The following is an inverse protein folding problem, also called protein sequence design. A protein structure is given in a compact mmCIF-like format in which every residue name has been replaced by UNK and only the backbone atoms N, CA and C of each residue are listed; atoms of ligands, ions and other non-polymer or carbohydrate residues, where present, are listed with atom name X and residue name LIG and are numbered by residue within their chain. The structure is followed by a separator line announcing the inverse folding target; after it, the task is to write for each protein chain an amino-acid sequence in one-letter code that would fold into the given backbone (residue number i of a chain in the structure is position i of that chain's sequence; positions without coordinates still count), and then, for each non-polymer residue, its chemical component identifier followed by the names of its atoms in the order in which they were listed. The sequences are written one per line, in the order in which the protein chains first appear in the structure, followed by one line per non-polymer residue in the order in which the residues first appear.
data_IF_642817959135
#
_entry.id   IF_642817959135
#
_cell.length_a   1.000
_cell.length_b   1.000
_cell.length_c   1.000
_cell.angle_alpha   90.00
_cell.angle_beta   90.00
_cell.angle_gamma   90.00
#
_symmetry.space_group_name_H-M   'P 1'
#
loop_
_entity.id
_entity.type
_entity.pdbx_description
1 polymer ?
#
# COMPACT_ATOMS: atom_id res chain seq x y z
N UNK A 1 12.59 3.06 1.84
CA UNK A 1 11.88 1.98 0.54
C UNK A 1 12.64 0.64 0.49
N UNK A 2 13.22 0.71 0.10
CA UNK A 2 13.95 -0.51 -0.39
C UNK A 2 14.02 -1.93 0.95
N UNK A 3 13.92 -1.46 2.41
CA UNK A 3 14.38 -1.72 3.66
C UNK A 3 12.39 -2.55 3.18
N UNK A 4 11.92 -2.43 3.60
CA UNK A 4 10.46 -3.16 3.26
C UNK A 4 10.67 -4.29 2.13
N UNK A 5 11.19 -3.82 1.32
CA UNK A 5 11.27 -4.68 0.08
C UNK A 5 12.02 -6.14 0.66
N UNK A 6 13.08 -5.80 0.91
CA UNK A 6 14.34 -6.96 1.32
C UNK A 6 13.82 -7.44 2.79
N UNK A 7 13.26 -6.94 3.53
CA UNK A 7 13.30 -6.86 5.17
C UNK A 7 12.34 -8.61 5.25
N UNK A 8 11.39 -9.15 4.73
CA UNK A 8 11.22 -10.67 4.96
C UNK A 8 11.97 -11.62 4.30
N UNK A 9 12.73 -11.24 3.18
CA UNK A 9 13.65 -12.23 2.60
C UNK A 9 14.94 -12.05 3.78
N UNK A 10 15.79 -11.16 3.89
CA UNK A 10 16.79 -11.09 5.00
C UNK A 10 16.03 -11.90 6.08
N UNK A 11 15.17 -11.79 7.02
CA UNK A 11 14.86 -12.29 7.80
C UNK A 11 14.32 -13.80 8.16
N UNK A 12 13.57 -14.44 6.17
CA UNK A 12 13.94 -15.62 6.30
C UNK A 12 14.85 -16.07 5.82
N UNK A 13 16.10 -15.93 5.29
CA UNK A 13 17.62 -15.81 4.85
C UNK A 13 18.10 -15.92 6.48
N UNK A 14 18.41 -15.24 6.65
CA UNK A 14 18.82 -15.34 8.41
C UNK A 14 18.60 -15.83 9.62
N UNK A 15 16.73 -15.99 9.79
CA UNK A 15 16.17 -17.43 10.56
C UNK A 15 16.77 -18.85 9.98
N UNK A 16 17.00 -19.59 8.50
CA UNK A 16 16.81 -20.61 8.26
C UNK A 16 18.50 -20.87 8.32
N UNK A 17 19.00 -19.92 8.05
CA UNK A 17 20.81 -19.98 8.83
C UNK A 17 21.17 -20.22 9.78
N UNK A 18 20.73 -19.75 11.13
CA UNK A 18 20.17 -19.56 12.11
C UNK A 18 20.52 -20.90 12.61
N UNK A 19 19.35 -21.41 12.34
CA UNK A 19 18.72 -22.84 12.26
C UNK A 19 20.01 -24.22 11.91
N UNK A 20 20.23 -23.57 10.67
CA UNK A 20 21.25 -24.60 10.09
C UNK A 20 23.01 -24.68 11.24
N UNK A 21 23.27 -23.22 11.19
CA UNK A 21 24.11 -23.09 12.53
C UNK A 21 24.49 -24.14 13.43
N UNK A 22 22.71 -24.16 14.30
CA UNK A 22 22.70 -24.85 15.32
C UNK A 22 22.89 -26.16 14.82
N UNK A 23 22.17 -27.04 13.90
CA UNK A 23 22.31 -27.92 13.61
C UNK A 23 23.48 -28.38 13.37
N UNK A 24 24.49 -27.37 12.42
CA UNK A 24 25.89 -27.87 12.39
C UNK A 24 26.78 -28.06 13.86
N UNK A 25 26.70 -27.21 14.82
CA UNK A 25 27.17 -27.35 16.28
C UNK A 25 26.85 -28.54 16.92
N UNK A 26 25.67 -29.04 16.79
CA UNK A 26 25.08 -30.48 17.15
C UNK A 26 25.47 -31.30 16.58
N UNK A 27 25.93 -31.56 15.38
CA UNK A 27 26.78 -32.39 14.76
C UNK A 27 28.23 -32.63 14.97
N UNK A 28 29.03 -31.70 15.45
CA UNK A 28 29.99 -31.40 15.77
C UNK A 28 30.37 -32.05 17.34
N UNK A 29 29.23 -31.87 18.01
CA UNK A 29 29.51 -32.45 19.67
C UNK A 29 29.39 -33.71 19.82
N UNK A 30 27.87 -34.04 18.84
CA UNK A 30 27.73 -35.77 18.70
C UNK A 30 27.99 -36.88 17.28
N UNK A 31 28.71 -36.35 16.58
CA UNK A 31 29.54 -36.66 15.87
C UNK A 31 28.25 -36.69 14.67
N UNK A 32 28.51 -36.54 13.28
CA UNK A 32 27.08 -36.59 12.07
C UNK A 32 26.82 -38.38 11.84
N UNK A 33 25.86 -38.24 12.90
CA UNK A 33 24.76 -39.37 13.02
C UNK A 33 23.82 -39.38 12.31
N UNK A 34 23.28 -40.68 12.67
CA UNK A 34 21.68 -41.19 12.80
C UNK A 34 21.12 -39.92 13.60
N UNK A 35 21.66 -40.47 14.60
CA UNK A 35 20.76 -39.85 16.21
C UNK A 35 20.86 -37.87 15.61
N UNK A 36 22.01 -37.40 15.24
CA UNK A 36 21.89 -36.44 14.84
C UNK A 36 21.11 -35.71 13.37
N UNK A 37 20.77 -36.54 13.08
CA UNK A 37 19.44 -36.04 11.54
C UNK A 37 18.31 -36.17 12.73
N UNK A 38 17.76 -37.17 13.26
CA UNK A 38 16.80 -36.90 14.28
C UNK A 38 16.68 -35.81 14.74
N UNK A 39 18.01 -35.28 15.71
CA UNK A 39 17.80 -34.12 16.60
C UNK A 39 17.63 -32.97 15.59
N UNK A 40 18.78 -32.74 14.60
CA UNK A 40 17.88 -31.89 13.54
C UNK A 40 16.94 -31.43 13.13
N UNK A 41 15.91 -32.82 12.41
CA UNK A 41 14.62 -32.95 12.30
C UNK A 41 13.89 -32.11 13.44
N UNK A 42 14.26 -32.34 14.41
CA UNK A 42 13.57 -31.75 15.68
C UNK A 42 13.51 -29.84 15.71
N UNK A 43 15.12 -29.59 15.79
CA UNK A 43 15.45 -28.60 15.40
C UNK A 43 15.04 -27.56 14.48
N UNK A 44 14.49 -28.63 13.10
CA UNK A 44 14.41 -27.88 12.18
C UNK A 44 12.65 -27.12 12.35
N UNK A 45 12.30 -28.57 12.80
CA UNK A 45 10.61 -28.69 12.88
C UNK A 45 10.09 -27.21 14.07
N UNK A 46 10.71 -27.36 15.36
CA UNK A 46 10.66 -26.33 16.56
C UNK A 46 10.73 -24.68 15.62
N UNK A 47 12.42 -24.70 15.42
CA UNK A 47 12.64 -23.63 14.76
C UNK A 47 11.93 -22.72 13.72
N UNK A 48 11.68 -23.58 12.84
CA UNK A 48 10.18 -23.23 11.89
C UNK A 48 9.28 -22.85 12.74
N UNK A 49 8.43 -23.60 13.22
CA UNK A 49 7.50 -23.15 14.50
C UNK A 49 7.62 -21.13 15.22
N UNK A 50 8.91 -20.92 15.48
CA UNK A 50 9.44 -19.76 15.80
C UNK A 50 9.44 -18.87 15.08
N UNK A 51 10.20 -19.50 14.01
CA UNK A 51 10.20 -18.23 12.71
C UNK A 51 9.02 -17.65 12.31
N UNK A 52 8.03 -18.78 12.41
CA UNK A 52 6.71 -18.66 12.33
C UNK A 52 5.72 -17.55 12.90
N UNK A 53 5.99 -17.54 14.39
CA UNK A 53 5.38 -17.21 15.65
C UNK A 53 6.20 -15.17 15.46
N UNK A 54 7.55 -15.68 15.08
CA UNK A 54 7.96 -14.21 15.41
C UNK A 54 7.90 -13.54 13.72
N UNK A 55 7.86 -14.28 12.73
CA UNK A 55 7.32 -13.41 11.99
C UNK A 55 5.94 -12.68 11.34
N UNK A 56 5.13 -13.50 12.12
CA UNK A 56 3.53 -13.21 12.33
C UNK A 56 3.41 -11.99 12.91
N UNK A 57 4.22 -11.72 14.17
CA UNK A 57 4.23 -10.15 15.24
C UNK A 57 5.13 -9.25 14.59
N UNK A 58 6.05 -9.85 13.93
CA UNK A 58 6.91 -8.78 12.86
C UNK A 58 5.97 -8.08 11.57
N UNK A 59 5.36 -8.97 11.23
CA UNK A 59 4.71 -8.18 10.05
C UNK A 59 5.23 -8.57 9.13
N UNK A 60 6.01 -10.11 8.65
CA UNK A 60 6.76 -10.36 7.77
C UNK A 60 5.71 -11.58 6.68
N UNK A 61 4.76 -11.65 7.47
CA UNK A 61 3.71 -12.96 6.80
C UNK A 61 2.91 -11.78 5.77
N UNK A 62 2.02 -10.37 6.73
CA UNK A 62 1.16 -9.26 5.65
C UNK A 62 2.41 -8.86 4.42
N UNK A 63 3.30 -8.45 5.04
CA UNK A 63 4.16 -8.10 3.67
C UNK A 63 3.89 -8.83 2.69
N UNK A 64 4.15 -9.98 3.00
CA UNK A 64 4.58 -11.12 2.01
C UNK A 64 3.00 -11.23 1.56
N UNK A 65 1.96 -11.37 1.70
CA UNK A 65 0.11 -11.34 1.26
C UNK A 65 0.58 -10.82 0.33
N UNK A 66 0.72 -8.90 1.06
CA UNK A 66 0.85 -7.71 -0.03
C UNK A 66 1.20 -8.25 -1.53
N UNK A 67 2.58 -8.55 -1.34
CA UNK A 67 4.01 -8.90 -2.31
C UNK A 67 2.85 -9.99 -3.15
N UNK A 68 2.32 -10.83 -2.60
CA UNK A 68 1.99 -11.80 -3.05
C UNK A 68 0.62 -11.26 -3.81
N UNK A 69 -0.31 -10.61 -3.47
CA UNK A 69 -1.52 -9.60 -3.62
C UNK A 69 -1.62 -8.69 -5.04
N UNK A 70 -0.45 -8.02 -4.83
CA UNK A 70 0.07 -6.66 -6.09
C UNK A 70 0.58 -7.80 -6.99
N UNK A 71 1.40 -8.75 -6.87
CA UNK A 71 1.96 -9.49 -8.08
C UNK A 71 1.07 -10.59 -8.46
N UNK A 72 0.33 -10.70 -8.54
CA UNK A 72 -1.42 -11.29 -8.82
C UNK A 72 -2.57 -10.81 -9.30
N UNK A 73 -2.29 -9.54 -8.72
CA UNK A 73 -3.12 -8.17 -9.52
C UNK A 73 -3.16 -7.58 -11.22
N UNK A 74 -1.51 -7.57 -11.12
CA UNK A 74 -0.81 -7.08 -11.83
C UNK A 74 -0.97 -8.28 -13.08
N UNK A 75 -1.34 -9.53 -12.55
CA UNK A 75 -1.30 -10.78 -13.71
C UNK A 75 -2.57 -10.77 -14.32
N UNK A 76 -3.54 -10.11 -13.68
CA UNK A 76 -5.01 -10.38 -13.66
C UNK A 76 -5.66 -11.93 -13.10
N UNK A 77 -4.70 -12.14 -11.95
CA UNK A 77 -5.01 -13.50 -11.45
C UNK A 77 -5.82 -13.35 -10.14
N UNK A 78 -6.24 -12.62 -9.66
CA UNK A 78 -7.08 -12.43 -8.43
C UNK A 78 -8.88 -12.91 -9.27
N UNK A 79 -9.29 -13.68 -9.05
CA UNK A 79 -10.58 -14.13 -9.23
C UNK A 79 -11.93 -12.91 -8.70
N UNK A 80 -13.30 -12.34 -8.94
CA UNK A 80 -13.85 -11.55 -9.27
C UNK A 80 -13.08 -9.99 -8.88
N UNK A 81 -12.04 -9.96 -9.27
CA UNK A 81 -11.66 -8.56 -8.53
C UNK A 81 -11.84 -7.39 -9.67
N UNK A 82 -12.17 -7.74 -10.94
CA UNK A 82 -12.72 -7.00 -12.17
C UNK A 82 -14.13 -6.80 -11.69
N UNK A 83 -14.75 -7.36 -11.25
CA UNK A 83 -16.35 -7.74 -10.95
C UNK A 83 -16.69 -6.48 -9.69
N UNK A 84 -15.80 -6.54 -8.53
CA UNK A 84 -15.67 -5.73 -7.61
C UNK A 84 -15.33 -4.33 -8.32
N UNK A 85 -14.29 -4.17 -8.59
CA UNK A 85 -13.94 -2.66 -8.68
C UNK A 85 -14.93 -2.01 -10.12
N UNK A 86 -15.70 -2.86 -10.72
CA UNK A 86 -16.98 -2.62 -11.47
C UNK A 86 -18.41 -2.05 -10.73
N UNK A 87 -18.42 -2.89 -9.68
CA UNK A 87 -19.56 -2.74 -8.77
C UNK A 87 -19.10 -1.23 -7.77
N UNK A 88 -18.11 -1.16 -7.70
CA UNK A 88 -17.17 0.27 -7.07
C UNK A 88 -17.54 1.55 -7.96
N UNK A 89 -16.86 1.18 -8.92
CA UNK A 89 -16.99 1.87 -10.27
C UNK A 89 -18.94 2.35 -10.39
N UNK A 90 -19.62 1.61 -10.40
CA UNK A 90 -20.95 1.74 -10.58
C UNK A 90 -21.41 2.05 -9.71
N UNK A 91 -21.00 2.70 -8.55
CA UNK A 91 -21.51 3.09 -7.17
C UNK A 91 -21.07 4.41 -7.54
N UNK A 92 -20.14 4.85 -7.72
CA UNK A 92 -19.35 6.20 -8.40
C UNK A 92 -20.01 6.82 -9.61
N UNK A 93 -20.49 6.21 -10.17
CA UNK A 93 -21.20 6.51 -11.50
C UNK A 93 -22.41 6.88 -11.07
N UNK A 94 -23.38 6.24 -9.63
CA UNK A 94 -24.56 6.45 -9.44
C UNK A 94 -24.74 7.85 -9.11
N UNK A 95 -23.55 8.80 -7.97
CA UNK A 95 -23.54 9.56 -7.51
C UNK A 95 -23.08 10.91 -8.38
N UNK A 96 -22.45 10.53 -9.78
CA UNK A 96 -22.20 11.76 -10.46
C UNK A 96 -23.43 11.54 -11.25
N UNK A 97 -24.26 10.78 -11.57
CA UNK A 97 -25.29 10.92 -12.38
C UNK A 97 -26.68 11.72 -12.09
N UNK A 98 -26.70 11.61 -10.34
CA UNK A 98 -27.58 12.28 -9.34
C UNK A 98 -27.17 13.82 -9.47
N UNK A 99 -25.99 14.04 -9.44
CA UNK A 99 -25.50 15.43 -10.02
C UNK A 99 -25.98 16.40 -9.01
N UNK A 100 -25.76 15.70 -6.88
CA UNK A 100 -26.62 16.42 -5.80
C UNK A 100 -25.26 16.59 -4.83
N UNK A 101 -24.00 16.03 -5.35
CA UNK A 101 -22.63 16.31 -4.85
C UNK A 101 -21.68 17.46 -5.78
N UNK A 102 -21.92 18.41 -5.30
CA UNK A 102 -20.45 19.30 -5.49
C UNK A 102 -19.11 18.61 -5.51
N UNK A 103 -18.90 17.64 -4.83
CA UNK A 103 -17.67 17.19 -4.62
C UNK A 103 -17.90 15.86 -4.70
N UNK A 104 -17.54 14.25 -5.35
CA UNK A 104 -17.01 13.30 -5.02
C UNK A 104 -15.50 12.25 -4.61
N UNK A 105 -15.48 12.25 -3.41
CA UNK A 105 -14.07 12.01 -3.04
C UNK A 105 -14.05 10.35 -3.38
N UNK A 106 -13.11 10.04 -3.66
CA UNK A 106 -12.23 8.53 -3.52
C UNK A 106 -11.39 8.72 -2.80
N UNK A 107 -11.09 8.06 -1.37
CA UNK A 107 -10.16 7.76 -0.39
C UNK A 107 -9.97 6.12 -0.58
N UNK A 108 -8.55 6.22 -0.66
CA UNK A 108 -7.78 4.64 -0.55
C UNK A 108 -6.53 5.00 0.22
N UNK A 109 -6.09 3.85 1.38
CA UNK A 109 -5.31 3.75 1.70
C UNK A 109 -4.84 2.25 1.81
N UNK A 110 -3.16 2.24 1.64
CA UNK A 110 -2.45 1.13 1.51
C UNK A 110 -2.57 0.35 0.05
N UNK A 111 -2.89 -0.85 0.27
CA UNK A 111 -3.09 -1.72 -1.18
C UNK A 111 -4.43 -1.15 -1.89
N UNK A 112 -5.40 -0.77 -1.23
CA UNK A 112 -6.25 -0.23 -1.77
C UNK A 112 -6.30 1.26 -3.21
N UNK A 113 -5.02 1.57 -2.66
CA UNK A 113 -4.73 2.73 -3.73
C UNK A 113 -4.66 2.02 -5.14
N UNK A 114 -3.73 0.79 -5.11
CA UNK A 114 -4.24 -0.06 -6.39
C UNK A 114 -5.49 -0.07 -7.23
N UNK A 115 -6.55 -0.53 -6.11
CA UNK A 115 -8.00 -0.79 -6.31
C UNK A 115 -8.33 0.48 -6.89
N UNK A 116 -8.01 1.29 -6.12
CA UNK A 116 -9.15 2.67 -6.63
C UNK A 116 -8.39 3.46 -7.95
N UNK A 117 -7.21 3.11 -8.04
CA UNK A 117 -6.79 3.68 -9.71
C UNK A 117 -7.57 2.92 -10.61
N UNK A 118 -7.57 1.68 -10.57
CA UNK A 118 -8.62 0.93 -11.66
C UNK A 118 -10.07 0.83 -11.75
N UNK A 119 -10.48 1.02 -10.43
CA UNK A 119 -11.70 1.66 -10.45
C UNK A 119 -12.16 3.13 -11.20
N UNK A 120 -11.44 4.32 -10.23
CA UNK A 120 -11.36 5.24 -11.21
C UNK A 120 -11.15 5.42 -12.56
N UNK A 121 -10.37 4.35 -13.40
CA UNK A 121 -9.96 4.52 -14.91
C UNK A 121 -11.71 3.70 -15.07
N UNK A 122 -12.48 3.27 -14.75
CA UNK A 122 -13.88 2.48 -15.48
C UNK A 122 -14.81 3.40 -15.17
N UNK A 123 -14.32 4.39 -13.81
CA UNK A 123 -15.42 5.48 -13.66
C UNK A 123 -15.09 6.84 -15.10
N UNK A 124 -14.03 6.82 -15.40
CA UNK A 124 -13.44 7.90 -16.27
C UNK A 124 -14.02 7.54 -18.11
N UNK A 125 -13.80 6.14 -18.22
CA UNK A 125 -14.30 5.96 -19.22
C UNK A 125 -15.69 5.54 -19.72
N UNK A 126 -16.83 5.18 -18.20
CA UNK A 126 -17.72 5.55 -18.18
C UNK A 126 -18.15 6.85 -18.31
N UNK A 127 -17.83 8.07 -17.91
CA UNK A 127 -18.03 9.08 -17.72
C UNK A 127 -18.02 9.86 -19.32
N UNK A 128 -16.82 9.41 -19.82
CA UNK A 128 -16.26 10.17 -21.34
C UNK A 128 -17.49 9.15 -21.95
N UNK A 129 -17.65 7.85 -21.92
CA UNK A 129 -19.03 7.47 -22.70
C UNK A 129 -20.39 7.56 -22.94
N UNK A 130 -21.04 8.39 -22.09
CA UNK A 130 -21.49 9.14 -21.29
C UNK A 130 -21.98 10.83 -22.11
N UNK A 131 -20.72 11.47 -21.80
CA UNK A 131 -20.37 12.72 -21.78
C UNK A 131 -20.67 13.46 -20.63
N UNK A 132 -20.66 13.00 -19.92
CA UNK A 132 -20.44 13.29 -18.39
C UNK A 132 -18.87 13.98 -17.80
N UNK A 133 -19.15 15.03 -17.36
CA UNK A 133 -18.07 15.61 -16.45
C UNK A 133 -17.70 14.86 -15.46
N UNK A 134 -15.66 14.75 -15.18
CA UNK A 134 -15.32 14.22 -14.25
C UNK A 134 -15.06 15.00 -13.24
N UNK A 135 -14.90 16.79 -13.27
CA UNK A 135 -14.00 17.22 -12.71
C UNK A 135 -14.49 17.57 -11.25
N UNK A 136 -15.81 17.15 -10.91
CA UNK A 136 -16.50 17.05 -9.38
C UNK A 136 -15.59 15.42 -8.89
N UNK A 137 -15.19 15.35 -9.37
CA UNK A 137 -14.21 13.60 -9.07
C UNK A 137 -12.69 14.20 -8.53
N UNK A 138 -12.70 13.60 -7.24
CA UNK A 138 -10.95 13.83 -6.46
C UNK A 138 -10.70 12.41 -5.63
N UNK A 139 -9.49 12.02 -6.22
CA UNK A 139 -8.86 11.13 -6.24
C UNK A 139 -7.84 11.31 -4.79
N UNK A 140 -8.17 10.70 -4.06
CA UNK A 140 -6.78 10.66 -2.42
C UNK A 140 -6.30 9.40 -2.04
N UNK A 141 -4.98 9.52 -2.52
CA UNK A 141 -4.59 8.05 -2.09
C UNK A 141 -3.63 8.21 -0.87
N UNK A 142 -3.61 7.55 0.19
CA UNK A 142 -2.68 7.45 1.67
C UNK A 142 -1.61 6.34 1.27
N UNK A 143 -0.60 6.56 1.88
CA UNK A 143 0.56 5.65 2.36
C UNK A 143 0.24 4.54 1.21
N UNK A 144 0.26 4.79 -0.24
CA UNK A 144 0.42 4.08 -1.24
C UNK A 144 1.25 3.13 -1.88
N UNK A 145 0.59 2.39 -2.35
CA UNK A 145 1.82 1.23 -2.69
C UNK A 145 1.39 0.54 -4.25
N UNK A 146 0.99 1.34 -4.83
CA UNK A 146 1.09 1.74 -6.41
C UNK A 146 2.20 1.27 -7.23
N UNK A 147 3.26 1.08 -7.27
CA UNK A 147 4.62 0.54 -7.53
C UNK A 147 4.72 -0.69 -7.25
N UNK A 148 4.56 -1.23 -6.32
CA UNK A 148 3.93 -2.97 -6.32
C UNK A 148 3.51 -3.56 -7.71
N UNK A 149 2.65 -2.60 -8.49
CA UNK A 149 2.05 -3.59 -9.57
C UNK A 149 2.14 -2.73 -10.56
N UNK A 150 2.27 -1.08 -10.88
CA UNK A 150 2.78 -0.57 -12.15
C UNK A 150 4.33 -0.88 -12.42
N UNK A 151 5.16 -1.71 -11.74
CA UNK A 151 6.50 -1.83 -11.67
C UNK A 151 6.85 -3.05 -12.24
N UNK A 152 5.44 -3.84 -11.93
CA UNK A 152 5.68 -5.56 -12.56
C UNK A 152 5.42 -5.36 -14.49
N UNK A 153 7.05 -6.26 -14.91
CA UNK A 153 6.89 -6.36 -15.84
C UNK A 153 4.79 -6.69 -16.83
N UNK A 154 4.60 -7.65 -15.87
CA UNK A 154 2.83 -8.41 -16.59
C UNK A 154 2.23 -7.38 -16.01
N UNK A 155 2.35 -6.06 -15.54
CA UNK A 155 1.29 -4.98 -15.07
C UNK A 155 0.81 -4.04 -16.11
N UNK A 156 0.85 -4.92 -17.41
CA UNK A 156 0.48 -3.74 -18.42
C UNK A 156 -1.13 -3.00 -18.45
N UNK A 157 -2.08 -4.13 -18.19
CA UNK A 157 -3.50 -3.53 -17.91
C UNK A 157 -3.29 -2.64 -16.78
N UNK A 158 -2.44 -2.80 -15.93
CA UNK A 158 -2.61 -1.90 -14.90
C UNK A 158 -2.27 -0.45 -15.31
N UNK A 159 -1.10 -0.59 -16.27
CA UNK A 159 -0.43 0.82 -16.43
C UNK A 159 -1.42 1.76 -17.38
N UNK A 160 -2.06 0.75 -18.34
CA UNK A 160 -3.18 1.80 -18.82
C UNK A 160 -4.28 2.11 -18.51
N UNK A 161 -4.37 1.36 -16.97
CA UNK A 161 -5.70 1.85 -16.37
C UNK A 161 -5.11 3.42 -15.39
N UNK A 162 -3.79 3.26 -14.72
CA UNK A 162 -2.99 4.50 -14.76
C UNK A 162 -2.94 5.77 -15.23
N UNK A 163 -2.43 5.05 -17.25
CA UNK A 163 -2.40 6.16 -17.71
C UNK A 163 -3.72 7.08 -18.59
N UNK A 164 -4.81 6.05 -18.12
CA UNK A 164 -6.89 7.11 -17.86
C UNK A 164 -6.79 8.01 -17.19
N UNK A 165 -6.22 7.43 -15.59
CA UNK A 165 -6.51 8.00 -14.55
C UNK A 165 -5.30 9.82 -14.98
N UNK A 166 -4.64 9.36 -15.25
CA UNK A 166 -3.49 10.41 -15.40
C UNK A 166 -3.80 11.44 -16.42
N UNK A 167 -4.63 10.84 -17.39
CA UNK A 167 -4.93 12.07 -18.91
C UNK A 167 -6.09 12.52 -18.23
N UNK A 168 -6.79 12.13 -17.44
CA UNK A 168 -8.34 12.81 -16.96
C UNK A 168 -7.84 13.83 -16.16
N UNK A 169 -9.18 15.00 -16.04
CA UNK A 169 -8.97 15.88 -15.45
C UNK A 169 -9.80 15.87 -14.06
N UNK A 170 -9.48 14.68 -13.10
CA UNK A 170 -10.09 14.61 -11.39
C UNK A 170 -8.57 15.37 -10.81
N UNK A 171 -8.75 16.18 -9.50
CA UNK A 171 -7.92 15.79 -8.79
C UNK A 171 -7.25 15.10 -8.01
N UNK A 172 -6.58 14.87 -7.99
CA UNK A 172 -5.13 13.61 -7.49
C UNK A 172 -4.20 14.37 -7.03
N UNK A 173 -4.48 13.51 -5.71
CA UNK A 173 -3.89 13.92 -4.50
C UNK A 173 -3.01 12.65 -4.29
N UNK A 174 -1.77 12.34 -3.52
CA UNK A 174 -1.02 11.37 -3.41
C UNK A 174 -0.06 11.62 -2.02
N UNK A 175 -0.97 11.47 -0.66
CA UNK A 175 -0.14 11.45 0.61
C UNK A 175 0.86 10.30 1.16
N UNK A 176 1.80 10.98 1.20
CA UNK A 176 2.91 9.70 1.87
C UNK A 176 3.81 10.44 3.07
N UNK A 177 4.37 9.67 3.35
CA UNK A 177 5.47 9.85 5.35
C UNK A 177 6.15 9.59 5.03
N UNK A 178 7.39 10.24 5.07
CA UNK A 178 9.32 9.55 5.36
C UNK A 178 9.16 8.30 6.20
N UNK A 179 8.55 8.42 7.41
CA UNK A 179 8.65 7.18 8.31
C UNK A 179 7.80 6.17 8.02
N UNK A 180 6.77 5.93 7.23
CA UNK A 180 5.89 5.22 6.95
C UNK A 180 6.76 3.80 5.56
N UNK A 181 7.46 2.77 6.33
CA UNK A 181 8.27 1.86 5.83
C UNK A 181 7.35 1.10 5.03
N UNK A 182 6.34 1.17 4.71
CA UNK A 182 5.28 0.16 3.99
C UNK A 182 4.83 0.97 2.79
N UNK A 183 4.85 2.84 2.54
CA UNK A 183 5.00 3.35 1.62
C UNK A 183 6.29 3.45 0.35
N UNK A 184 5.45 4.06 -0.91
CA UNK A 184 6.83 4.83 -1.63
C UNK A 184 6.44 6.13 -1.63
N UNK A 185 7.26 6.38 -0.32
CA UNK A 185 7.64 7.81 -0.23
C UNK A 185 7.84 8.93 -1.05
N UNK A 186 6.95 10.04 -1.60
CA UNK A 186 6.97 10.90 -2.71
C UNK A 186 7.91 10.45 -3.62
N UNK A 187 7.28 9.30 -4.32
CA UNK A 187 7.59 8.67 -5.46
C UNK A 187 6.47 9.05 -6.53
N UNK A 188 7.18 9.61 -7.80
CA UNK A 188 6.20 9.83 -8.78
C UNK A 188 6.12 8.87 -9.07
N UNK A 189 5.67 7.73 -9.38
CA UNK A 189 4.96 6.33 -9.60
C UNK A 189 4.92 6.70 -11.51
N UNK A 190 3.80 7.76 -11.68
CA UNK A 190 3.49 7.66 -13.11
C UNK A 190 4.53 8.00 -14.30
N UNK A 191 5.17 8.88 -13.34
CA UNK A 191 6.45 9.29 -14.87
C UNK A 191 7.36 7.99 -14.35
N UNK A 192 7.57 7.14 -13.24
CA UNK A 192 8.43 6.05 -12.94
C UNK A 192 7.88 4.56 -13.80
N UNK A 193 6.70 4.63 -14.39
CA UNK A 193 5.77 3.41 -14.77
C UNK A 193 6.26 3.72 -16.13
N UNK A 194 6.81 4.62 -16.72
CA UNK A 194 7.00 5.21 -18.11
C UNK A 194 5.36 4.92 -18.66
N UNK A 195 4.20 5.30 -18.29
CA UNK A 195 2.94 5.49 -19.15
C UNK A 195 3.10 6.81 -19.74
N UNK A 196 2.10 6.96 -20.95
CA UNK A 196 2.07 8.08 -21.37
C UNK A 196 1.03 9.47 -20.61
N UNK A 197 1.34 10.00 -20.03
CA UNK A 197 0.33 10.89 -18.80
C UNK A 197 0.53 12.28 -19.03
N UNK A 198 0.08 13.25 -18.88
CA UNK A 198 -0.36 14.20 -19.20
C UNK A 198 0.06 14.93 -17.81
N UNK A 199 -0.15 14.83 -16.88
CA UNK A 199 -0.50 15.01 -15.47
C UNK A 199 0.33 13.72 -14.19
N UNK A 200 0.91 13.80 -13.59
CA UNK A 200 0.91 13.12 -12.15
C UNK A 200 0.31 13.48 -11.34
N UNK A 201 0.15 12.83 -10.06
CA UNK A 201 -0.15 13.10 -8.54
C UNK A 201 -0.47 14.13 -7.85
N UNK A 202 -0.34 14.88 -7.30
CA UNK A 202 0.05 16.27 -6.34
C UNK A 202 0.50 15.15 -5.38
N UNK A 203 1.92 15.43 -5.14
CA UNK A 203 2.58 14.32 -3.75
C UNK A 203 2.47 15.01 -2.63
N UNK A 204 2.14 14.78 -1.63
CA UNK A 204 1.94 15.61 -0.75
C UNK A 204 2.70 14.76 0.77
N UNK A 205 3.53 15.61 1.25
CA UNK A 205 4.18 14.79 2.69
C UNK A 205 3.52 14.79 4.01
N UNK A 206 2.96 13.58 4.29
CA UNK A 206 2.51 13.95 5.66
C UNK A 206 3.27 13.71 6.96
N UNK A 207 3.82 15.01 7.61
CA UNK A 207 4.42 15.01 8.63
C UNK A 207 4.43 15.25 10.22
N UNK A 208 4.05 13.78 10.41
CA UNK A 208 3.66 13.21 11.70
C UNK A 208 4.23 13.78 13.07
N UNK A 209 5.55 14.22 12.63
CA UNK A 209 5.72 14.93 13.66
C UNK A 209 5.60 16.43 14.65
N UNK A 210 4.63 16.92 13.18
CA UNK A 210 3.94 17.98 13.33
C UNK A 210 2.95 17.84 14.14
N UNK A 211 1.79 16.89 13.69
CA UNK A 211 0.87 16.59 14.14
C UNK A 211 0.45 15.73 15.08
N UNK A 212 1.51 15.24 15.69
CA UNK A 212 1.30 14.41 17.13
C UNK A 212 2.60 14.81 18.12
N UNK A 213 1.80 14.97 19.14
CA UNK A 213 2.81 15.40 20.46
C UNK A 213 4.46 14.63 20.21
N UNK A 214 4.95 15.06 21.04
CA UNK A 214 7.11 14.57 20.81
C UNK A 214 6.63 13.03 21.47
N UNK A 215 5.85 13.00 22.20
CA UNK A 215 5.78 11.55 23.29
C UNK A 215 5.47 10.76 22.62
N UNK A 216 4.08 10.82 21.60
CA UNK A 216 3.20 9.93 21.02
C UNK A 216 4.20 9.89 19.46
N UNK A 217 4.75 10.81 18.82
CA UNK A 217 5.88 10.44 17.55
C UNK A 217 6.85 9.66 18.00
N UNK A 218 7.80 9.76 18.85
CA UNK A 218 8.90 8.68 19.67
C UNK A 218 8.50 7.72 20.08
N UNK A 219 7.21 7.57 20.52
CA UNK A 219 6.89 6.27 20.78
C UNK A 219 6.17 5.14 19.60
N UNK A 220 6.11 5.78 18.44
CA UNK A 220 5.13 5.44 17.54
C UNK A 220 6.22 5.22 16.14
N UNK A 221 7.21 5.96 15.71
CA UNK A 221 8.22 6.42 14.71
C UNK A 221 8.72 5.26 14.54
N UNK A 222 9.13 4.06 15.16
CA UNK A 222 9.82 3.06 14.68
C UNK A 222 8.63 1.45 14.83
N UNK A 223 7.60 1.76 14.83
CA UNK A 223 6.62 0.67 14.54
C UNK A 223 5.95 0.71 13.69
N UNK A 224 6.85 0.59 12.33
CA UNK A 224 6.64 0.41 11.03
C UNK A 224 5.31 0.17 10.60
N UNK A 225 5.01 -0.26 11.17
CA UNK A 225 3.34 -1.32 11.44
C UNK A 225 2.17 -0.38 11.76
N UNK A 226 2.37 0.22 13.00
CA UNK A 226 1.55 1.28 13.25
C UNK A 226 1.28 2.76 12.87
N UNK A 227 2.89 2.91 12.16
CA UNK A 227 3.09 4.05 11.24
C UNK A 227 1.88 4.27 9.90
N UNK A 228 2.06 3.00 9.47
CA UNK A 228 1.35 2.67 8.30
C UNK A 228 -0.25 3.02 8.41
N UNK A 229 -0.60 2.64 9.52
CA UNK A 229 -2.34 3.50 9.88
C UNK A 229 -2.39 4.56 10.75
N UNK A 230 -1.49 4.99 11.05
CA UNK A 230 -1.28 6.77 11.53
C UNK A 230 -1.93 7.18 10.89
N UNK A 231 -2.34 7.27 9.25
CA UNK A 231 -2.97 8.69 8.71
C UNK A 231 -4.15 8.31 8.68
N UNK A 232 -4.96 7.12 9.34
CA UNK A 232 -6.49 7.14 9.45
C UNK A 232 -6.60 6.95 10.96
N UNK A 233 -6.11 7.94 11.69
CA UNK A 233 -6.42 8.33 12.60
C UNK A 233 -6.65 9.94 13.43
N UNK A 234 -7.28 10.53 14.26
CA UNK A 234 -7.11 12.09 14.40
C UNK A 234 -6.12 12.40 14.92
N UNK A 235 -5.46 13.62 14.63
CA UNK A 235 -4.26 14.02 14.94
C UNK A 235 -4.56 14.69 16.34
N UNK A 236 -3.57 15.17 16.74
CA UNK A 236 -3.19 15.70 18.37
C UNK A 236 -2.80 17.31 18.17
N UNK A 237 -2.74 17.88 17.21
CA UNK A 237 -2.19 19.00 16.79
C UNK A 237 -2.86 19.46 15.42
N UNK A 238 -3.53 20.41 15.53
CA UNK A 238 -4.10 21.07 14.53
C UNK A 238 -3.13 21.78 13.34
N UNK A 239 -3.38 21.71 12.22
CA UNK A 239 -2.61 22.81 10.90
C UNK A 239 -1.71 22.26 10.50
N UNK A 240 -2.20 20.80 10.02
CA UNK A 240 -1.67 20.12 8.98
C UNK A 240 -2.59 18.62 8.45
N UNK A 241 -1.96 17.53 8.14
CA UNK A 241 -2.52 16.49 7.21
C UNK A 241 -3.30 16.22 8.79
N UNK A 242 -4.97 16.23 8.32
CA UNK A 242 -6.04 15.66 9.21
C UNK A 242 -6.93 14.35 8.57
N UNK A 243 -7.36 13.07 8.49
CA UNK A 243 -8.40 12.38 7.92
C UNK A 243 -9.41 12.93 8.07
N UNK A 244 -10.26 12.89 9.58
CA UNK A 244 -11.52 13.45 9.49
C UNK A 244 -11.98 14.72 8.92
N UNK A 245 -10.84 15.83 9.33
CA UNK A 245 -11.00 17.38 8.19
C UNK A 245 -10.72 17.10 7.22
N UNK A 246 -9.93 16.21 6.07
CA UNK A 246 -9.89 15.93 5.02
C UNK A 246 -11.24 15.23 4.41
N UNK A 247 -11.79 14.16 4.69
CA UNK A 247 -13.08 13.43 4.61
C UNK A 247 -14.66 14.25 4.66
N UNK A 248 -14.21 14.93 5.79
CA UNK A 248 -16.05 15.43 6.42
C UNK A 248 -15.91 16.99 6.43
N UNK A 249 -14.78 18.05 6.42
CA UNK A 249 -14.64 19.38 6.68
C UNK A 249 -15.49 19.44 5.39
N UNK A 250 -16.49 20.74 5.30
CA UNK A 250 -17.34 21.11 3.90
C UNK A 250 -16.82 21.69 3.04
N UNK A 251 -15.29 22.23 3.34
CA UNK A 251 -14.57 22.57 1.94
C UNK A 251 -13.99 21.73 0.60
N UNK A 252 -13.86 22.41 -0.15
CA UNK A 252 -13.73 21.47 -1.14
C UNK A 252 -12.53 21.11 -0.75
N UNK A 253 -11.32 20.13 -1.81
CA UNK A 253 -10.32 19.09 -1.41
C UNK A 253 -9.06 20.33 -1.90
N UNK A 254 -9.25 21.10 -3.16
CA UNK A 254 -8.38 21.98 -3.46
C UNK A 254 -8.17 23.28 -2.43
N UNK A 255 -9.05 23.36 -1.40
CA UNK A 255 -8.78 24.90 -1.07
C UNK A 255 -8.35 23.85 0.39
N UNK A 256 -8.46 22.69 0.67
CA UNK A 256 -7.71 22.37 1.93
C UNK A 256 -6.44 22.25 2.21
N UNK A 257 -5.97 22.99 3.38
CA UNK A 257 -4.01 22.66 3.26
C UNK A 257 -3.87 21.28 4.24
N UNK A 258 -3.13 21.15 3.85
CA UNK A 258 -2.11 20.00 4.29
C UNK A 258 -0.39 19.99 4.57
#
# INVERSE_FOLDING_TARGET
QLIAGYYPTIFMLLSYFIIGLICYAIGYFIEFSWLWIVICLGVVLLGTRIVFYIGQKAGIFWLLSIYRFCYKYAKGEIDKIDERNENFANAIMQSVKDGKADEIMVVAHSVGTILAISTMAKVIEKCKAQGLSTANLKLVLIGGCVPLTSFQKCGDKFKQELEIVANSDITWLDLSSKIDGACFFMLDYVKRSRVQAKRSPKLISVRFFKIYDKKTYKNIRYKWYQVHFLYLRATQISGGYDYFYMVADPLNLENKTF
#
